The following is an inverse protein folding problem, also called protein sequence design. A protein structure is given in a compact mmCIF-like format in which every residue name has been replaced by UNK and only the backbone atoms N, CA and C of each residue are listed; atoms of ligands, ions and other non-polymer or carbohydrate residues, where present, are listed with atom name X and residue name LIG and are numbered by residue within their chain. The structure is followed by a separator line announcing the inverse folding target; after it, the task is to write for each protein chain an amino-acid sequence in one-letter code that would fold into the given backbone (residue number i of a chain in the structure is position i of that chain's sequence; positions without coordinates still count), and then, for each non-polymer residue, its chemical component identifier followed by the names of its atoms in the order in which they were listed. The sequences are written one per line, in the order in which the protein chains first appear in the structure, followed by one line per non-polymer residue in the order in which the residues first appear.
data_IF_251836649764
#
_entry.id   IF_251836649764
#
_cell.length_a   1.000
_cell.length_b   1.000
_cell.length_c   1.000
_cell.angle_alpha   90.00
_cell.angle_beta   90.00
_cell.angle_gamma   90.00
#
_symmetry.space_group_name_H-M   'P 1'
#
loop_
_entity.id
_entity.type
_entity.pdbx_description
1 polymer ?
#
# COMPACT_ATOMS: atom_id res chain seq x y z
N UNK A 1 -13.37 26.01 9.31
CA UNK A 1 -12.22 25.91 9.22
C UNK A 1 -11.44 25.32 7.68
N UNK A 2 -10.93 26.59 7.52
CA UNK A 2 -10.14 26.15 5.94
C UNK A 2 -9.10 25.08 6.65
N UNK A 3 -9.01 24.07 5.43
CA UNK A 3 -8.30 22.32 4.96
C UNK A 3 -7.36 22.90 4.75
N UNK A 4 -6.25 22.62 5.55
CA UNK A 4 -4.83 22.98 5.69
C UNK A 4 -4.23 22.67 4.08
N UNK A 5 -3.01 22.98 3.41
CA UNK A 5 -2.65 23.09 2.38
C UNK A 5 -2.37 21.11 2.12
N UNK A 6 -2.65 20.88 0.96
CA UNK A 6 -2.45 19.21 0.88
C UNK A 6 -1.13 18.67 0.87
N UNK A 7 0.26 19.72 0.23
CA UNK A 7 1.29 18.92 1.34
C UNK A 7 1.37 18.99 2.89
N UNK A 8 0.81 19.56 3.18
CA UNK A 8 1.17 19.42 5.24
C UNK A 8 0.02 18.39 5.62
N UNK A 9 -0.99 18.27 5.09
CA UNK A 9 -1.36 16.79 5.17
C UNK A 9 -1.18 15.20 4.65
N UNK A 10 -0.90 15.40 3.34
CA UNK A 10 0.07 14.68 2.89
C UNK A 10 1.34 14.18 3.78
N UNK A 11 2.07 14.86 3.98
CA UNK A 11 3.17 15.30 4.84
C UNK A 11 2.82 14.19 6.31
N UNK A 12 1.66 14.91 6.95
CA UNK A 12 1.21 14.89 8.24
C UNK A 12 1.10 13.07 8.11
N UNK A 13 0.17 12.66 7.25
CA UNK A 13 -0.39 10.86 6.93
C UNK A 13 0.79 10.29 6.65
N UNK A 14 2.01 10.92 6.29
CA UNK A 14 3.25 10.33 5.49
C UNK A 14 3.99 9.77 7.21
N UNK A 15 4.29 10.81 7.89
CA UNK A 15 4.80 10.96 9.51
C UNK A 15 4.17 9.72 10.57
N UNK A 16 2.57 10.28 10.32
CA UNK A 16 1.91 9.32 10.87
C UNK A 16 2.04 7.97 10.72
N UNK A 17 2.08 7.28 9.32
CA UNK A 17 2.48 6.03 9.02
C UNK A 17 3.49 5.52 9.42
N UNK A 18 4.66 6.25 9.11
CA UNK A 18 6.25 5.90 9.44
C UNK A 18 6.42 5.65 11.32
N UNK A 19 5.39 6.24 11.88
CA UNK A 19 5.71 6.15 13.14
C UNK A 19 4.49 4.75 13.31
N UNK A 20 3.30 4.54 13.23
CA UNK A 20 2.50 3.80 13.90
C UNK A 20 2.48 2.83 12.34
N UNK A 21 3.10 2.53 11.36
CA UNK A 21 3.06 1.66 10.45
C UNK A 21 2.07 1.67 9.49
N UNK A 22 0.83 2.84 9.81
CA UNK A 22 -0.43 2.42 9.34
C UNK A 22 -1.08 3.92 8.54
N UNK A 23 -2.30 4.08 8.32
CA UNK A 23 -2.60 5.69 8.40
C UNK A 23 -4.01 5.13 8.98
N UNK A 24 -4.21 4.31 9.92
CA UNK A 24 -5.45 4.22 10.35
C UNK A 24 -5.14 5.11 11.91
N UNK A 25 -5.62 6.74 11.40
CA UNK A 25 -5.68 8.11 12.60
C UNK A 25 -6.93 7.42 13.26
N UNK A 26 -6.71 8.04 14.65
CA UNK A 26 -7.80 8.18 15.57
C UNK A 26 -8.78 9.00 14.82
N UNK A 27 -10.06 9.34 15.22
CA UNK A 27 -10.95 10.82 14.88
C UNK A 27 -10.19 11.83 15.91
N UNK A 28 -10.00 11.43 17.64
CA UNK A 28 -9.70 12.23 18.20
C UNK A 28 -8.09 13.11 18.13
N UNK A 29 -7.47 11.98 17.48
CA UNK A 29 -5.66 12.51 17.03
C UNK A 29 -5.50 13.31 16.77
N UNK A 30 -4.54 14.47 17.55
CA UNK A 30 -4.30 15.19 17.23
C UNK A 30 -2.51 15.69 17.72
N UNK A 31 -2.05 15.86 16.16
CA UNK A 31 -0.44 15.86 16.00
C UNK A 31 -0.14 16.65 17.29
N UNK A 32 1.21 15.96 18.14
CA UNK A 32 1.95 16.25 19.00
C UNK A 32 2.77 17.39 19.18
N UNK A 33 2.86 18.39 19.65
CA UNK A 33 4.28 19.04 19.99
C UNK A 33 5.59 18.39 20.24
N UNK A 34 5.82 17.61 18.94
CA UNK A 34 7.15 16.64 19.18
C UNK A 34 8.27 17.14 18.12
N UNK A 35 9.42 16.74 18.44
CA UNK A 35 10.35 16.33 17.70
C UNK A 35 10.52 15.46 16.47
N UNK A 36 9.46 14.70 16.54
CA UNK A 36 9.34 13.76 16.09
C UNK A 36 8.12 14.21 14.20
N UNK A 37 7.54 15.04 14.48
CA UNK A 37 6.60 15.73 14.17
C UNK A 37 7.44 17.24 13.62
N UNK A 38 7.40 17.78 11.76
CA UNK A 38 7.08 19.09 11.23
C UNK A 38 6.28 20.01 12.78
N UNK A 39 7.23 21.36 13.27
CA UNK A 39 6.70 22.24 13.88
C UNK A 39 5.31 22.73 12.63
N UNK A 40 5.25 22.92 11.59
CA UNK A 40 4.35 23.54 11.05
C UNK A 40 2.77 22.35 11.58
N UNK A 41 3.23 21.48 11.43
CA UNK A 41 1.95 20.46 11.49
C UNK A 41 1.60 20.12 13.04
N UNK A 42 2.16 20.79 14.22
CA UNK A 42 1.76 20.79 15.44
C UNK A 42 0.11 21.08 15.53
N UNK A 43 -0.28 20.67 16.23
CA UNK A 43 -2.24 20.97 16.97
C UNK A 43 -2.27 20.40 15.65
N UNK A 44 -2.27 19.75 14.34
CA UNK A 44 -3.03 19.88 13.44
C UNK A 44 -3.95 18.24 13.75
N UNK A 45 -5.43 18.93 13.93
CA UNK A 45 -6.60 17.72 13.75
C UNK A 45 -6.70 16.76 12.98
N UNK A 46 -5.20 15.47 12.84
CA UNK A 46 -5.19 15.02 11.83
C UNK A 46 -6.19 13.94 11.82
N UNK A 47 -6.98 13.82 12.79
CA UNK A 47 -7.86 12.05 12.99
C UNK A 47 -9.31 12.93 12.17
N UNK A 48 -9.67 14.04 12.75
CA UNK A 48 -10.48 15.18 11.76
C UNK A 48 -10.83 14.59 10.06
N UNK A 49 -9.21 14.94 9.94
CA UNK A 49 -8.86 15.38 8.47
C UNK A 49 -8.92 14.03 7.48
N UNK A 50 -8.55 12.94 8.24
CA UNK A 50 -8.40 11.41 7.91
C UNK A 50 -9.97 11.08 8.09
N UNK A 51 -10.75 11.24 8.96
CA UNK A 51 -11.94 10.82 8.44
C UNK A 51 -12.84 11.86 7.81
N UNK A 52 -12.50 12.25 7.12
CA UNK A 52 -13.33 13.61 6.11
C UNK A 52 -12.30 13.23 4.87
N UNK A 53 -11.77 12.88 4.58
CA UNK A 53 -10.99 12.69 3.35
C UNK A 53 -11.80 11.51 2.96
N UNK A 54 -12.03 10.05 3.32
CA UNK A 54 -13.03 9.41 2.92
C UNK A 54 -14.18 9.73 2.25
N UNK A 55 -14.99 10.82 2.30
CA UNK A 55 -16.37 11.27 1.80
C UNK A 55 -16.29 12.26 1.49
N UNK A 56 -14.64 12.99 0.84
CA UNK A 56 -14.38 14.06 0.36
C UNK A 56 -13.63 14.06 -1.21
N UNK A 57 -14.55 14.50 -2.30
CA UNK A 57 -14.70 14.43 -3.60
C UNK A 57 -13.01 14.16 -4.17
N UNK A 58 -12.81 15.27 -3.67
CA UNK A 58 -11.31 15.97 -4.06
C UNK A 58 -10.14 15.07 -3.56
N UNK A 59 -10.10 14.18 -2.60
CA UNK A 59 -9.28 13.18 -2.61
C UNK A 59 -9.45 12.57 -3.33
N UNK A 60 -10.01 11.67 -3.93
CA UNK A 60 -10.52 11.20 -5.41
C UNK A 60 -9.87 11.53 -6.67
N UNK A 61 -9.24 12.97 -6.48
CA UNK A 61 -8.74 13.29 -7.92
C UNK A 61 -7.42 12.47 -8.04
N UNK A 62 -6.53 12.27 -9.35
CA UNK A 62 -5.51 11.43 -9.53
C UNK A 62 -4.83 11.22 -8.87
N UNK A 63 -4.07 12.41 -8.53
CA UNK A 63 -2.72 12.82 -8.17
C UNK A 63 -3.06 12.40 -6.75
N UNK A 64 -4.33 12.94 -5.96
CA UNK A 64 -4.46 13.18 -4.47
C UNK A 64 -4.63 11.43 -3.86
N UNK A 65 -5.45 10.89 -4.52
CA UNK A 65 -5.47 9.24 -4.90
C UNK A 65 -4.11 8.35 -4.99
N UNK A 66 -4.06 8.52 -5.99
CA UNK A 66 -2.35 8.02 -5.91
C UNK A 66 -1.29 8.06 -5.05
N UNK A 67 -1.28 9.44 -4.15
CA UNK A 67 -0.54 9.59 -3.58
C UNK A 67 -0.66 8.95 -1.84
N UNK A 68 -2.18 9.19 -1.76
CA UNK A 68 -2.62 8.31 -0.70
C UNK A 68 -2.78 6.93 -0.73
N UNK A 69 -2.65 5.94 -1.91
CA UNK A 69 -3.01 5.26 -2.24
C UNK A 69 -1.45 4.15 -2.18
N UNK A 70 -0.64 4.96 -2.46
CA UNK A 70 1.31 5.09 -2.18
C UNK A 70 1.69 4.93 -0.64
N UNK A 71 0.77 5.47 -0.12
CA UNK A 71 1.70 5.36 1.85
C UNK A 71 0.07 4.06 2.18
N UNK A 72 -0.72 3.86 0.87
CA UNK A 72 -1.11 2.33 1.80
C UNK A 72 -2.47 3.22 3.07
N UNK A 73 -2.90 4.59 2.38
CA UNK A 73 -4.19 4.88 3.07
C UNK A 73 -5.34 3.92 2.73
N UNK A 74 -6.05 4.12 4.11
CA UNK A 74 -7.11 3.17 4.32
C UNK A 74 -8.81 3.86 3.64
N UNK A 75 -8.64 3.12 2.59
CA UNK A 75 -10.18 4.38 1.88
C UNK A 75 -11.53 3.47 2.80
N UNK A 76 -11.52 2.53 2.66
CA UNK A 76 -12.38 1.42 2.94
C UNK A 76 -12.14 0.41 4.58
N UNK A 77 -11.96 1.10 5.94
CA UNK A 77 -11.82 0.55 6.83
C UNK A 77 -12.82 -0.27 7.24
N UNK A 78 -12.60 -1.59 8.33
CA UNK A 78 -13.05 -2.21 8.55
C UNK A 78 -14.33 -1.62 10.08
N UNK A 79 -15.06 -2.27 10.19
CA UNK A 79 -16.44 -3.47 9.70
C UNK A 79 -16.57 -3.33 8.31
N UNK A 80 -16.73 -1.99 7.70
CA UNK A 80 -17.83 -1.90 6.89
C UNK A 80 -17.75 -2.24 5.27
N UNK A 81 -16.31 -2.30 4.93
CA UNK A 81 -15.81 -2.46 3.78
C UNK A 81 -16.66 -1.93 2.88
N UNK A 82 -16.59 -0.30 2.71
CA UNK A 82 -17.05 0.29 2.18
C UNK A 82 -16.04 0.78 1.10
N UNK A 83 -16.52 0.30 -0.29
CA UNK A 83 -15.84 0.67 -1.48
C UNK A 83 -16.94 2.01 -1.50
N UNK A 84 -16.07 2.74 -2.38
CA UNK A 84 -16.39 4.66 -2.26
C UNK A 84 -16.15 4.45 -3.91
N UNK A 85 -16.99 5.42 -4.61
CA UNK A 85 -16.36 6.29 -6.02
C UNK A 85 -16.74 7.72 -5.98
N UNK A 86 -16.69 8.44 -6.60
CA UNK A 86 -17.02 9.56 -7.21
C UNK A 86 -18.47 9.91 -7.84
N UNK A 87 -19.82 10.12 -7.30
CA UNK A 87 -20.86 10.28 -8.53
C UNK A 87 -20.72 11.86 -8.78
N UNK A 88 -21.83 11.76 -9.80
CA UNK A 88 -22.27 13.74 -10.20
C UNK A 88 -23.53 13.51 -10.45
N UNK A 89 -23.95 14.40 -9.51
CA UNK A 89 -25.84 14.80 -9.69
C UNK A 89 -26.08 16.02 -9.59
N UNK A 90 -26.84 16.51 -10.94
CA UNK A 90 -26.61 17.80 -10.69
C UNK A 90 -25.73 18.69 -11.20
N UNK A 91 -24.38 18.39 -11.35
CA UNK A 91 -23.33 18.93 -12.02
C UNK A 91 -22.07 18.74 -10.20
N UNK A 92 -22.60 18.14 -9.25
CA UNK A 92 -21.59 18.32 -8.09
C UNK A 92 -21.76 17.21 -8.20
N UNK A 93 -19.97 16.97 -7.24
CA UNK A 93 -19.42 15.97 -7.15
C UNK A 93 -19.87 15.39 -5.74
N UNK A 94 -20.20 13.97 -5.32
CA UNK A 94 -19.94 13.57 -4.12
C UNK A 94 -19.56 12.56 -4.05
N UNK A 95 -19.13 11.93 -2.83
CA UNK A 95 -18.57 10.39 -2.81
C UNK A 95 -19.84 9.08 -1.96
N UNK A 96 -19.88 8.56 -2.52
CA UNK A 96 -21.22 7.42 -2.30
C UNK A 96 -20.71 5.82 -3.06
N UNK A 97 -21.40 5.48 -1.85
CA UNK A 97 -20.92 3.73 -2.20
C UNK A 97 -21.22 2.69 -3.11
N UNK A 98 -20.00 2.32 -3.80
CA UNK A 98 -20.62 1.91 -5.00
C UNK A 98 -19.57 0.39 -5.20
N UNK A 99 -20.57 -0.87 -5.34
CA UNK A 99 -19.87 -1.88 -5.77
C UNK A 99 -18.66 -2.32 -6.40
N UNK A 100 -17.47 -2.59 -6.08
CA UNK A 100 -16.41 -2.96 -7.54
C UNK A 100 -16.78 -4.05 -8.46
N UNK A 101 -17.78 -4.67 -7.91
CA UNK A 101 -18.50 -5.38 -9.52
C UNK A 101 -19.37 -4.46 -10.76
N UNK A 102 -19.95 -4.02 -10.03
CA UNK A 102 -20.54 -2.65 -10.35
C UNK A 102 -19.72 -1.46 -11.40
N UNK A 103 -18.41 -1.25 -10.78
CA UNK A 103 -17.41 -0.83 -11.61
C UNK A 103 -16.84 -1.51 -12.46
N UNK A 104 -16.28 -2.63 -12.75
CA UNK A 104 -15.99 -3.81 -13.81
C UNK A 104 -17.17 -3.41 -14.57
N UNK A 105 -18.17 -3.73 -14.30
CA UNK A 105 -19.48 -4.34 -15.35
C UNK A 105 -19.85 -2.55 -16.20
N UNK A 106 -19.63 -1.54 -15.25
CA UNK A 106 -19.90 -0.22 -15.92
C UNK A 106 -18.47 0.03 -16.97
N UNK A 107 -17.33 -0.47 -16.68
CA UNK A 107 -16.49 -0.74 -17.68
C UNK A 107 -16.06 -1.14 -18.79
N UNK A 108 -16.90 -2.49 -18.31
CA UNK A 108 -16.73 -3.61 -19.46
C UNK A 108 -18.28 -2.88 -20.65
N UNK A 109 -19.83 -2.16 -20.02
CA UNK A 109 -20.45 -1.32 -20.95
C UNK A 109 -19.83 -0.22 -21.54
N UNK A 110 -18.86 0.11 -21.34
CA UNK A 110 -18.03 1.44 -21.84
C UNK A 110 -17.04 1.03 -23.06
N UNK A 111 -16.82 -0.41 -22.38
CA UNK A 111 -15.58 -0.76 -23.59
C UNK A 111 -16.76 -1.38 -25.13
N UNK A 112 -17.71 -2.01 -24.64
CA UNK A 112 -18.56 -2.29 -25.39
C UNK A 112 -19.30 -1.13 -26.09
N UNK A 113 -19.87 -0.07 -25.92
CA UNK A 113 -20.05 0.94 -26.89
C UNK A 113 -19.11 1.99 -27.55
N UNK A 114 -18.03 1.81 -26.98
CA UNK A 114 -17.27 3.31 -27.51
C UNK A 114 -16.00 2.43 -28.28
N UNK A 115 -15.91 0.88 -28.24
CA UNK A 115 -14.60 0.15 -28.41
C UNK A 115 -13.04 0.28 -28.05
N UNK A 116 -13.15 1.21 -26.65
CA UNK A 116 -11.88 1.40 -26.00
C UNK A 116 -12.39 1.75 -24.78
N UNK A 117 -11.12 1.89 -23.75
CA UNK A 117 -11.00 2.33 -22.62
C UNK A 117 -10.55 3.69 -22.33
N UNK A 118 -10.31 4.87 -23.42
CA UNK A 118 -10.37 5.83 -23.06
C UNK A 118 -11.43 6.71 -22.31
N UNK A 119 -11.80 6.62 -21.09
CA UNK A 119 -13.24 7.38 -20.31
C UNK A 119 -12.52 8.75 -20.45
N UNK A 120 -13.40 9.66 -21.21
CA UNK A 120 -13.30 11.12 -21.14
C UNK A 120 -13.28 11.43 -19.28
N UNK A 121 -12.86 12.74 -18.96
CA UNK A 121 -12.81 12.56 -17.71
C UNK A 121 -13.66 13.20 -16.95
N UNK A 122 -14.89 14.00 -17.80
CA UNK A 122 -15.92 14.12 -17.58
C UNK A 122 -17.44 13.24 -17.39
N UNK A 123 -16.89 11.72 -17.92
CA UNK A 123 -18.06 10.78 -18.22
C UNK A 123 -18.32 10.24 -17.05
N UNK A 124 -19.62 10.24 -17.22
CA UNK A 124 -20.38 9.96 -15.88
C UNK A 124 -21.87 8.94 -16.31
N UNK A 125 -22.13 7.60 -16.03
CA UNK A 125 -22.32 6.84 -16.14
C UNK A 125 -23.97 6.95 -16.31
N UNK A 126 -24.54 7.00 -17.56
CA UNK A 126 -26.51 7.40 -17.47
C UNK A 126 -27.05 6.62 -16.40
N UNK A 127 -28.03 7.65 -15.94
CA UNK A 127 -28.95 7.26 -15.10
C UNK A 127 -30.20 6.26 -16.00
N UNK A 128 -31.15 5.06 -15.58
CA UNK A 128 -31.63 4.51 -16.16
C UNK A 128 -31.79 4.06 -17.20
N UNK A 129 -30.39 3.67 -17.91
CA UNK A 129 -30.33 3.09 -19.09
C UNK A 129 -29.76 1.82 -18.75
N UNK A 130 -30.60 0.76 -19.63
CA UNK A 130 -30.24 -0.38 -19.27
C UNK A 130 -28.71 -1.00 -19.64
N UNK A 131 -28.17 -0.37 -20.77
CA UNK A 131 -27.00 -0.71 -20.97
C UNK A 131 -25.89 -0.68 -20.11
N UNK A 132 -26.46 0.12 -19.02
CA UNK A 132 -25.22 0.08 -17.58
C UNK A 132 -25.63 -0.34 -16.27
N UNK A 133 -25.16 -0.98 -15.52
CA UNK A 133 -25.56 -1.53 -14.23
C UNK A 133 -25.94 0.08 -13.08
N UNK A 134 -26.70 -0.91 -12.78
CA UNK A 134 -28.17 0.42 -11.98
C UNK A 134 -27.06 1.13 -10.92
N UNK A 135 -26.48 0.17 -10.02
CA UNK A 135 -25.65 0.39 -9.07
C UNK A 135 -24.01 1.41 -9.13
N UNK A 136 -24.10 1.49 -10.33
CA UNK A 136 -23.07 2.37 -11.13
C UNK A 136 -23.72 3.55 -12.03
N UNK A 137 -25.14 4.34 -11.99
CA UNK A 137 -25.27 5.30 -11.96
C UNK A 137 -24.75 6.06 -11.40
N UNK A 138 -24.63 7.58 -12.28
CA UNK A 138 -23.70 8.72 -11.89
C UNK A 138 -22.19 8.62 -11.45
N UNK A 139 -21.72 7.64 -11.79
CA UNK A 139 -20.55 7.31 -11.23
C UNK A 139 -19.11 8.35 -12.26
N UNK A 140 -18.49 8.92 -12.22
CA UNK A 140 -17.52 9.33 -12.61
C UNK A 140 -16.31 8.05 -12.74
N UNK A 141 -16.93 7.89 -14.32
CA UNK A 141 -16.42 6.26 -14.18
C UNK A 141 -14.75 6.27 -15.14
N UNK A 142 -14.28 7.64 -14.93
CA UNK A 142 -12.94 8.08 -15.36
C UNK A 142 -11.68 7.57 -14.13
N UNK A 143 -12.68 7.64 -12.81
CA UNK A 143 -12.21 7.42 -11.39
C UNK A 143 -12.34 5.73 -11.65
N UNK A 144 -13.17 4.95 -11.62
CA UNK A 144 -12.94 3.79 -11.36
C UNK A 144 -11.65 2.69 -11.61
N UNK A 145 -10.54 2.72 -12.70
CA UNK A 145 -9.91 2.21 -12.37
C UNK A 145 -8.57 2.09 -11.18
N UNK A 146 -8.51 3.62 -11.16
CA UNK A 146 -7.60 3.64 -9.30
C UNK A 146 -8.50 3.38 -8.30
N UNK A 147 -9.70 2.89 -8.05
CA UNK A 147 -10.67 2.36 -6.71
C UNK A 147 -10.57 1.01 -7.74
N UNK A 148 -10.47 0.28 -8.62
CA UNK A 148 -10.29 -0.90 -8.62
C UNK A 148 -8.71 -1.58 -8.63
N UNK A 149 -7.62 -0.81 -8.45
CA UNK A 149 -6.15 -0.88 -8.53
C UNK A 149 -6.31 -0.91 -7.35
N UNK A 150 -7.00 -0.15 -6.54
CA UNK A 150 -6.73 0.22 -4.71
C UNK A 150 -7.01 -0.94 -3.84
N UNK A 151 -8.03 -1.44 -4.51
CA UNK A 151 -9.03 -2.60 -4.30
C UNK A 151 -9.03 -3.96 -5.17
N UNK A 152 -7.63 -4.50 -5.18
CA UNK A 152 -7.75 -5.55 -6.80
C UNK A 152 -8.05 -6.49 -5.73
N UNK A 153 -7.21 -7.04 -4.67
CA UNK A 153 -7.26 -8.12 -3.77
C UNK A 153 -8.65 -8.12 -2.97
N UNK A 154 -9.45 -7.21 -3.43
CA UNK A 154 -11.07 -7.55 -2.46
C UNK A 154 -11.88 -8.09 -3.61
N UNK A 155 -11.45 -8.18 -5.05
CA UNK A 155 -12.33 -8.38 -6.19
C UNK A 155 -12.42 -10.02 -6.76
N UNK A 156 -13.09 -10.17 -6.81
CA UNK A 156 -14.14 -11.73 -7.10
C UNK A 156 -12.64 -12.50 -8.54
N UNK A 157 -13.01 -13.50 -8.35
CA UNK A 157 -11.66 -14.42 -9.88
C UNK A 157 -12.59 -13.94 -10.78
N UNK A 158 -13.64 -13.70 -10.88
CA UNK A 158 -14.57 -13.49 -12.17
C UNK A 158 -14.30 -11.61 -12.79
N UNK A 159 -14.28 -11.29 -11.43
CA UNK A 159 -13.79 -9.73 -11.56
C UNK A 159 -12.41 -9.42 -12.27
N UNK A 160 -11.69 -9.94 -11.58
CA UNK A 160 -10.40 -10.21 -11.49
C UNK A 160 -10.11 -10.62 -12.95
N UNK A 161 -10.58 -11.36 -13.77
CA UNK A 161 -10.32 -12.12 -15.27
C UNK A 161 -11.01 -10.93 -16.30
N UNK A 162 -11.98 -10.25 -15.67
CA UNK A 162 -12.70 -9.05 -16.86
C UNK A 162 -11.53 -7.85 -16.56
N UNK A 163 -11.19 -7.48 -15.24
CA UNK A 163 -10.53 -6.35 -15.14
C UNK A 163 -8.86 -6.74 -15.86
N UNK A 164 -8.72 -7.65 -16.28
CA UNK A 164 -7.15 -8.20 -16.87
C UNK A 164 -7.98 -8.60 -18.01
N UNK A 165 -8.86 -9.06 -18.59
CA UNK A 165 -9.10 -8.87 -20.06
C UNK A 165 -9.69 -7.85 -20.15
N UNK A 166 -9.96 -6.35 -19.56
CA UNK A 166 -9.47 -4.94 -19.80
C UNK A 166 -8.60 -4.45 -19.80
N UNK A 167 -7.50 -4.78 -19.75
CA UNK A 167 -6.01 -4.74 -19.86
C UNK A 167 -5.88 -3.68 -19.07
N UNK A 168 -6.83 -3.65 -17.68
CA UNK A 168 -6.53 -2.90 -16.42
C UNK A 168 -5.59 -4.17 -15.63
N UNK A 169 -5.05 -3.20 -14.53
CA UNK A 169 -4.12 -4.17 -13.12
C UNK A 169 -3.70 -5.12 -13.52
N UNK A 170 -2.90 -5.54 -14.99
CA UNK A 170 -2.29 -6.37 -15.47
C UNK A 170 -0.68 -6.67 -14.39
N UNK A 171 -0.33 -6.03 -14.04
CA UNK A 171 0.94 -5.67 -12.79
C UNK A 171 0.39 -6.63 -12.22
N UNK A 172 -0.71 -6.85 -11.18
CA UNK A 172 -1.01 -7.19 -10.30
C UNK A 172 -1.76 -9.03 -10.43
N UNK A 173 -1.02 -9.88 -10.13
CA UNK A 173 -1.52 -11.28 -10.33
C UNK A 173 -2.98 -11.75 -9.58
N UNK A 174 -3.35 -12.65 -9.89
CA UNK A 174 -5.05 -13.34 -9.06
C UNK A 174 -3.49 -13.88 -7.69
N UNK A 175 -4.61 -13.90 -6.89
CA UNK A 175 -4.13 -13.70 -5.22
C UNK A 175 -3.31 -15.59 -5.25
N UNK A 176 -3.78 -16.46 -5.79
CA UNK A 176 -3.35 -17.89 -5.77
C UNK A 176 -2.29 -18.19 -6.63
N UNK A 177 -1.89 -17.34 -7.49
CA UNK A 177 -0.53 -16.78 -8.36
C UNK A 177 0.74 -16.04 -7.79
N UNK A 178 0.11 -15.27 -7.10
CA UNK A 178 0.65 -14.34 -6.29
C UNK A 178 1.33 -14.57 -5.42
N UNK A 179 0.78 -16.13 -4.59
CA UNK A 179 1.27 -16.89 -3.12
C UNK A 179 2.13 -17.82 -3.47
N UNK A 180 1.54 -18.61 -5.00
CA UNK A 180 2.72 -19.40 -5.30
C UNK A 180 4.00 -18.94 -5.86
N UNK A 181 4.08 -17.57 -6.62
CA UNK A 181 5.34 -17.02 -7.17
C UNK A 181 6.10 -16.44 -5.64
N UNK A 182 5.71 -15.90 -4.65
CA UNK A 182 6.12 -15.37 -3.50
C UNK A 182 6.79 -16.73 -2.99
N UNK A 183 6.20 -17.62 -3.00
CA UNK A 183 6.62 -19.00 -2.35
C UNK A 183 7.95 -19.68 -2.90
N UNK A 184 7.28 -19.57 -4.45
CA UNK A 184 8.81 -20.18 -5.60
C UNK A 184 10.03 -19.36 -5.25
N UNK A 185 10.11 -17.87 -5.14
CA UNK A 185 10.90 -17.11 -4.93
C UNK A 185 12.18 -17.76 -3.77
N UNK A 186 11.15 -17.67 -2.67
CA UNK A 186 11.84 -18.25 -1.57
C UNK A 186 12.38 -19.37 -1.63
N UNK A 187 11.62 -20.49 -2.08
CA UNK A 187 12.63 -21.79 -2.22
C UNK A 187 13.46 -21.23 -3.29
N UNK A 188 13.27 -20.82 -4.67
CA UNK A 188 14.88 -20.86 -5.32
C UNK A 188 16.05 -20.33 -4.90
N UNK A 189 15.56 -18.79 -4.34
CA UNK A 189 16.49 -18.13 -4.14
C UNK A 189 17.02 -17.91 -2.60
N UNK A 190 16.29 -18.89 -1.80
CA UNK A 190 16.72 -19.25 -0.19
C UNK A 190 16.61 -17.20 0.21
N UNK A 191 15.69 -16.52 -0.43
CA UNK A 191 15.66 -14.97 0.35
C UNK A 191 14.54 -14.89 0.97
N UNK A 192 14.23 -13.97 1.66
CA UNK A 192 12.89 -13.26 1.96
C UNK A 192 11.93 -12.39 1.96
N UNK A 193 13.15 -11.60 1.24
CA UNK A 193 13.32 -10.05 1.02
C UNK A 193 13.22 -10.16 -0.42
N UNK A 194 12.29 -9.50 -1.64
CA UNK A 194 11.93 -9.11 -2.44
C UNK A 194 12.81 -7.69 -2.89
N UNK A 195 14.20 -7.99 -3.63
CA UNK A 195 14.29 -6.71 -4.34
C UNK A 195 13.34 -6.19 -5.47
N UNK A 196 13.01 -4.62 -5.62
CA UNK A 196 12.19 -4.14 -6.10
C UNK A 196 12.30 -4.23 -7.64
N UNK A 197 13.22 -4.04 -7.95
CA UNK A 197 13.99 -4.30 -9.32
C UNK A 197 13.62 -5.87 -9.91
N UNK A 198 13.08 -6.50 -8.96
CA UNK A 198 13.25 -8.35 -8.73
C UNK A 198 12.04 -8.78 -10.48
N UNK A 199 12.67 -9.34 -11.45
CA UNK A 199 11.47 -9.75 -12.89
C UNK A 199 11.94 -11.24 -12.37
N UNK A 200 10.66 -11.89 -12.53
CA UNK A 200 10.93 -13.64 -12.87
C UNK A 200 12.03 -13.58 -14.52
N UNK A 201 12.72 -14.83 -14.28
CA UNK A 201 13.45 -14.86 -15.37
C UNK A 201 12.57 -16.04 -16.02
N UNK A 202 12.81 -15.64 -17.42
CA UNK A 202 12.42 -16.30 -18.78
C UNK A 202 13.24 -17.85 -19.07
N UNK A 203 13.36 -18.57 -17.60
CA UNK A 203 14.28 -19.33 -17.46
C UNK A 203 13.82 -20.72 -16.27
N UNK A 204 14.29 -21.83 -16.64
CA UNK A 204 14.16 -22.59 -15.54
C UNK A 204 14.67 -21.90 -14.29
N UNK A 205 14.29 -22.23 -13.10
CA UNK A 205 13.34 -23.31 -12.52
C UNK A 205 11.77 -22.41 -12.81
N UNK A 206 11.56 -21.42 -12.99
CA UNK A 206 10.74 -20.74 -12.70
C UNK A 206 9.35 -20.99 -14.34
N UNK A 207 8.41 -21.22 -13.68
CA UNK A 207 7.05 -21.60 -14.80
C UNK A 207 6.98 -20.77 -15.97
N UNK A 208 6.54 -20.71 -17.09
CA UNK A 208 6.56 -19.88 -18.40
C UNK A 208 5.47 -18.85 -18.20
N UNK A 209 4.53 -19.12 -17.09
CA UNK A 209 3.15 -18.55 -17.17
C UNK A 209 3.73 -17.58 -16.29
N UNK A 210 4.42 -17.09 -15.83
CA UNK A 210 5.40 -16.45 -14.12
C UNK A 210 6.27 -15.64 -15.03
N UNK A 211 7.15 -16.03 -16.03
CA UNK A 211 7.91 -15.30 -16.89
C UNK A 211 7.80 -14.12 -16.91
N UNK A 212 9.06 -12.96 -17.00
CA UNK A 212 8.53 -11.78 -16.87
C UNK A 212 7.57 -10.67 -16.10
N UNK A 213 7.05 -11.31 -15.03
CA UNK A 213 5.93 -10.94 -13.94
C UNK A 213 7.21 -10.28 -12.85
N UNK A 214 6.74 -8.67 -12.77
CA UNK A 214 7.70 -8.23 -11.84
C UNK A 214 7.33 -8.02 -10.72
N UNK A 215 7.66 -9.20 -9.95
CA UNK A 215 7.53 -9.72 -8.65
C UNK A 215 8.09 -8.70 -7.84
N UNK A 216 9.35 -8.00 -7.57
CA UNK A 216 9.49 -6.96 -6.93
C UNK A 216 8.57 -6.26 -6.52
N UNK A 217 8.25 -5.48 -7.64
CA UNK A 217 6.89 -4.57 -7.85
C UNK A 217 5.48 -5.12 -6.70
N UNK A 218 5.38 -6.00 -7.09
CA UNK A 218 3.85 -7.16 -6.41
C UNK A 218 4.34 -7.18 -5.37
N UNK A 219 5.73 -7.46 -4.53
CA UNK A 219 6.07 -7.48 -3.47
C UNK A 219 5.84 -5.79 -2.50
N UNK A 220 6.20 -5.44 -3.59
CA UNK A 220 5.92 -3.65 -2.73
C UNK A 220 4.99 -3.35 -2.67
N UNK A 221 4.00 -3.71 -3.72
CA UNK A 221 2.40 -3.02 -3.67
C UNK A 221 2.07 -4.02 -2.34
N UNK A 222 2.36 -4.99 -1.92
CA UNK A 222 1.64 -5.98 -1.02
C UNK A 222 2.05 -5.64 0.69
N UNK A 223 3.63 -4.87 0.75
CA UNK A 223 3.85 -4.67 1.74
C UNK A 223 3.33 -3.59 2.40
N UNK A 224 3.32 -2.48 1.24
CA UNK A 224 2.51 -0.98 1.58
C UNK A 224 1.15 -1.26 2.04
N UNK A 225 0.51 -2.02 0.97
CA UNK A 225 -1.00 -2.73 1.27
C UNK A 225 -1.62 -3.46 2.58
N UNK A 226 0.00 -4.18 2.72
CA UNK A 226 -0.42 -5.63 3.94
C UNK A 226 -1.41 -5.11 5.00
N UNK A 227 -1.71 -4.22 5.56
CA UNK A 227 -2.35 -3.48 6.72
C UNK A 227 -3.61 -3.81 6.17
N UNK A 228 -4.00 -3.59 4.91
CA UNK A 228 -5.40 -3.19 4.10
C UNK A 228 -6.08 -3.89 3.58
N UNK A 229 -5.37 -5.60 3.33
CA UNK A 229 -5.63 -6.44 2.54
C UNK A 229 -6.70 -7.12 3.31
N UNK A 230 -7.61 -8.16 2.47
CA UNK A 230 -8.41 -8.94 2.91
C UNK A 230 -7.81 -9.56 4.63
N UNK A 231 -8.62 -9.86 5.42
CA UNK A 231 -7.94 -10.50 7.06
C UNK A 231 -7.96 -11.59 6.36
N UNK A 232 -8.43 -12.68 5.59
CA UNK A 232 -8.34 -13.71 5.42
C UNK A 232 -6.93 -13.96 4.38
N UNK A 233 -6.30 -13.06 4.01
CA UNK A 233 -5.13 -12.76 3.33
C UNK A 233 -3.84 -12.68 4.18
N UNK A 234 -3.92 -12.22 5.20
CA UNK A 234 -2.97 -12.05 6.15
C UNK A 234 -2.18 -13.15 6.92
N UNK A 235 -2.36 -14.18 6.94
CA UNK A 235 -2.24 -15.25 7.30
C UNK A 235 -1.72 -15.64 6.44
N UNK A 236 -2.09 -15.94 5.23
CA UNK A 236 -1.71 -16.71 3.91
C UNK A 236 -0.30 -15.86 3.72
N UNK A 237 -0.09 -14.73 3.85
CA UNK A 237 1.01 -14.17 3.45
C UNK A 237 2.09 -14.03 4.20
N UNK A 238 2.02 -14.19 5.23
CA UNK A 238 2.54 -14.80 6.82
C UNK A 238 3.25 -15.94 6.95
N UNK A 239 2.55 -17.21 6.07
CA UNK A 239 2.71 -18.47 6.14
C UNK A 239 4.25 -18.87 5.25
N UNK A 240 4.04 -17.77 4.08
CA UNK A 240 5.23 -17.89 3.07
C UNK A 240 6.47 -17.57 3.94
N UNK A 241 6.41 -16.52 4.61
CA UNK A 241 7.54 -16.01 5.24
C UNK A 241 8.33 -14.76 4.70
N UNK A 242 7.68 -14.00 4.06
CA UNK A 242 8.08 -12.95 3.04
C UNK A 242 8.03 -12.44 3.96
N UNK A 243 9.63 -11.44 4.20
CA UNK A 243 9.65 -10.06 4.78
C UNK A 243 9.56 -8.68 3.79
N UNK A 244 8.58 -8.02 4.33
CA UNK A 244 8.19 -6.62 3.67
C UNK A 244 8.99 -5.03 4.37
N UNK A 245 9.09 -4.35 3.54
CA UNK A 245 9.87 -2.62 4.32
C UNK A 245 11.10 -3.46 4.85
N UNK A 246 12.14 -3.96 4.04
CA UNK A 246 13.56 -4.26 4.61
C UNK A 246 14.47 -3.68 3.70
N UNK A 247 15.64 -3.55 4.04
CA UNK A 247 16.93 -2.51 3.70
C UNK A 247 17.07 -3.47 1.80
N UNK A 248 17.10 -4.83 2.24
CA UNK A 248 17.03 -5.94 0.67
C UNK A 248 15.62 -5.31 -0.45
N UNK A 249 14.70 -4.81 -0.05
CA UNK A 249 14.08 -4.22 -1.01
C UNK A 249 14.70 -3.26 -1.95
N UNK A 250 15.45 -2.76 -1.71
CA UNK A 250 15.98 -1.31 -2.70
C UNK A 250 17.80 -1.25 -2.62
N UNK A 251 18.03 -2.52 -1.80
CA UNK A 251 19.75 -3.01 -1.88
C UNK A 251 20.12 -2.59 -2.94
N UNK A 252 19.59 -3.18 -4.24
CA UNK A 252 19.90 -3.33 -5.63
C UNK A 252 19.79 -2.00 -6.60
N UNK A 253 18.97 -1.34 -6.07
CA UNK A 253 18.82 0.08 -6.63
C UNK A 253 19.84 1.07 -5.83
N UNK A 254 20.40 1.04 -4.20
CA UNK A 254 21.19 1.88 -4.12
C UNK A 254 22.80 1.52 -4.48
N UNK A 255 22.79 0.24 -4.71
CA UNK A 255 23.73 -0.24 -5.34
C UNK A 255 24.30 0.37 -7.03
N UNK A 256 23.42 -0.17 -7.36
CA UNK A 256 23.52 0.54 -8.80
C UNK A 256 23.79 2.09 -9.08
N UNK A 257 23.25 2.74 -7.85
CA UNK A 257 23.55 4.29 -8.01
C UNK A 257 24.97 4.84 -7.13
N UNK A 258 25.29 3.84 -6.26
CA UNK A 258 26.43 3.74 -6.19
C UNK A 258 27.69 3.89 -7.60
N UNK A 259 27.20 2.71 -8.58
CA UNK A 259 27.94 2.23 -9.45
C UNK A 259 27.84 3.18 -10.91
N UNK A 260 26.32 3.76 -10.93
CA UNK A 260 26.02 5.38 -11.68
C UNK A 260 27.35 6.31 -11.03
N UNK A 261 27.03 6.52 -9.79
CA UNK A 261 28.20 7.84 -9.33
C UNK A 261 29.50 7.70 -9.34
N UNK A 262 29.98 6.84 -9.45
CA UNK A 262 31.56 6.16 -9.88
C UNK A 262 31.97 6.22 -11.10
N UNK A 263 30.77 6.01 -12.35
CA UNK A 263 30.70 5.80 -13.66
C UNK A 263 30.58 7.11 -14.21
N UNK A 264 29.85 8.04 -13.77
CA UNK A 264 29.09 9.26 -14.51
C UNK A 264 29.60 10.45 -13.59
N UNK A 265 30.36 10.68 -12.28
CA UNK A 265 30.18 11.78 -11.37
C UNK A 265 29.36 12.42 -11.00
N UNK A 266 27.69 11.74 -11.06
CA UNK A 266 26.48 12.56 -10.83
C UNK A 266 25.84 11.54 -10.13
N UNK A 267 24.50 12.33 -9.16
CA UNK A 267 23.89 11.52 -8.56
C UNK A 267 22.35 11.59 -9.59
N UNK A 268 22.53 12.68 -10.07
CA UNK A 268 21.33 12.58 -11.34
C UNK A 268 21.06 11.79 -12.31
N UNK A 269 20.13 10.78 -12.28
CA UNK A 269 19.69 9.61 -13.27
C UNK A 269 18.18 9.96 -13.89
N UNK A 270 18.71 10.32 -14.98
CA UNK A 270 17.87 10.71 -15.96
C UNK A 270 16.49 9.22 -16.12
N UNK A 271 15.11 9.71 -16.27
CA UNK A 271 13.95 8.58 -15.29
C UNK A 271 13.74 7.36 -16.60
N UNK A 272 14.33 7.68 -17.89
CA UNK A 272 14.49 7.12 -19.09
C UNK A 272 16.19 6.09 -18.96
N UNK A 273 16.86 6.08 -18.03
CA UNK A 273 18.38 5.86 -18.21
C UNK A 273 17.83 3.90 -17.46
N UNK A 274 18.49 3.24 -18.84
CA UNK A 274 18.50 2.30 -19.07
C UNK A 274 19.99 2.03 -18.76
N UNK A 275 20.63 0.98 -18.06
CA UNK A 275 22.01 0.15 -17.74
C UNK A 275 22.61 -0.30 -18.92
N UNK A 276 23.57 0.26 -19.58
CA UNK A 276 24.07 -0.17 -20.44
C UNK A 276 24.44 -1.51 -20.48
N UNK A 277 25.21 -2.17 -21.90
CA UNK A 277 25.74 -3.46 -21.75
C UNK A 277 27.03 -3.84 -20.95
N UNK A 278 27.82 -2.77 -20.69
CA UNK A 278 29.25 -2.66 -19.79
C UNK A 278 29.25 -2.67 -18.47
N UNK A 279 27.84 -2.56 -17.93
CA UNK A 279 27.65 -3.42 -16.41
C UNK A 279 27.48 -4.52 -16.30
N UNK A 280 28.27 -4.61 -15.14
CA UNK A 280 28.06 -6.54 -14.60
C UNK A 280 26.48 -6.70 -14.66
N UNK A 281 26.10 -8.03 -14.69
CA UNK A 281 24.74 -8.60 -14.51
C UNK A 281 24.49 -8.31 -12.92
N UNK A 282 23.28 -8.63 -12.42
CA UNK A 282 22.19 -9.16 -13.46
C UNK A 282 21.18 -7.67 -13.76
N UNK A 283 22.31 -6.05 -13.81
CA UNK A 283 21.99 -4.81 -14.08
C UNK A 283 21.31 -4.50 -15.58
N UNK A 284 22.12 -5.30 -16.20
CA UNK A 284 21.71 -5.25 -18.01
C UNK A 284 20.46 -4.90 -18.50
N UNK A 285 20.27 -4.01 -18.99
CA UNK A 285 19.11 -3.84 -19.70
C UNK A 285 18.18 -3.05 -18.65
N UNK A 286 17.77 -2.80 -17.55
CA UNK A 286 17.38 -2.51 -16.75
C UNK A 286 17.13 -0.96 -16.89
N UNK A 287 15.50 -0.56 -16.45
CA UNK A 287 15.27 0.84 -16.65
C UNK A 287 15.48 1.04 -15.36
N UNK A 288 16.87 1.41 -14.91
CA UNK A 288 17.23 1.99 -13.60
C UNK A 288 16.99 3.21 -13.27
N UNK A 289 16.30 4.47 -14.27
CA UNK A 289 16.15 5.61 -14.26
C UNK A 289 15.12 5.71 -13.58
N UNK A 290 14.04 4.71 -13.47
CA UNK A 290 12.70 4.51 -13.64
C UNK A 290 12.70 3.72 -11.96
N UNK A 291 13.37 3.11 -11.37
CA UNK A 291 13.71 2.70 -9.85
C UNK A 291 13.85 3.92 -9.08
N UNK A 292 15.02 4.79 -10.23
CA UNK A 292 15.20 5.64 -8.82
C UNK A 292 14.47 6.67 -8.82
N UNK A 293 13.40 6.78 -9.90
CA UNK A 293 11.90 7.60 -9.38
C UNK A 293 11.67 7.27 -8.21
N UNK A 294 10.98 5.98 -8.31
CA UNK A 294 10.29 5.51 -7.52
C UNK A 294 10.90 5.70 -6.19
N UNK A 295 12.22 5.44 -6.25
CA UNK A 295 13.17 5.30 -4.82
C UNK A 295 13.05 7.18 -4.08
N UNK A 296 12.88 7.82 -4.98
CA UNK A 296 12.77 9.41 -4.89
C UNK A 296 11.87 9.34 -4.22
N UNK A 297 10.61 8.94 -4.57
CA UNK A 297 8.96 8.82 -4.10
C UNK A 297 8.77 8.13 -3.17
N UNK A 298 9.29 7.09 -2.63
CA UNK A 298 9.34 6.43 -1.60
C UNK A 298 9.81 6.81 -0.42
N UNK A 299 10.95 7.69 -0.69
CA UNK A 299 12.15 8.68 0.30
C UNK A 299 11.37 9.73 0.58
N UNK A 300 10.50 10.57 -0.19
CA UNK A 300 10.02 11.43 0.07
C UNK A 300 8.54 11.44 1.05
N UNK A 301 7.91 10.34 1.22
CA UNK A 301 6.61 9.70 1.43
C UNK A 301 7.07 8.74 2.59
N UNK A 302 8.31 8.51 3.12
CA UNK A 302 9.18 7.70 4.29
C UNK A 302 8.92 6.59 4.42
N UNK A 303 8.57 5.57 2.99
CA UNK A 303 8.28 4.17 2.80
C UNK A 303 9.29 3.78 2.72
N UNK A 304 10.82 4.01 2.85
CA UNK A 304 11.87 3.20 2.88
C UNK A 304 12.44 3.05 4.47
N UNK A 305 13.32 2.12 4.38
CA UNK A 305 13.81 1.57 5.34
C UNK A 305 14.73 2.43 6.37
N UNK A 306 14.37 3.16 7.51
CA UNK A 306 15.61 3.47 8.19
C UNK A 306 17.17 3.09 7.30
N UNK A 307 17.26 1.78 7.46
CA UNK A 307 18.91 1.68 7.30
C UNK A 307 19.11 2.27 5.54
N UNK A 308 17.90 1.78 5.02
CA UNK A 308 17.93 2.62 3.54
C UNK A 308 18.57 4.03 3.50
N UNK A 309 17.75 4.53 4.22
CA UNK A 309 17.74 6.43 4.09
C UNK A 309 19.03 6.83 4.90
N UNK A 310 20.16 5.51 5.73
CA UNK A 310 21.61 6.04 6.49
C UNK A 310 22.34 5.78 5.03
N UNK A 311 21.92 4.47 4.16
CA UNK A 311 22.53 4.20 3.11
C UNK A 311 22.74 5.12 2.16
N UNK A 312 21.24 5.93 1.82
CA UNK A 312 21.53 7.06 0.74
C UNK A 312 22.01 8.09 0.99
N UNK A 313 21.69 8.64 2.63
CA UNK A 313 22.24 10.25 3.14
C UNK A 313 23.98 10.26 2.47
N UNK A 314 24.90 8.77 2.71
CA UNK A 314 26.03 9.55 1.83
C UNK A 314 26.30 9.45 0.37
N UNK A 315 24.82 9.34 -0.19
CA UNK A 315 25.15 9.57 -1.90
C UNK A 315 23.92 10.57 -2.17
N UNK A 316 22.71 11.07 -1.43
CA UNK A 316 21.81 11.78 -1.84
C UNK A 316 21.58 12.89 -0.64
N UNK A 317 21.11 14.04 -0.93
CA UNK A 317 20.46 14.91 -0.23
C UNK A 317 19.14 14.86 0.33
N UNK A 318 18.98 14.25 1.78
CA UNK A 318 17.63 13.55 2.01
C UNK A 318 16.86 14.61 2.19
N UNK A 319 15.34 14.16 1.41
CA UNK A 319 14.25 15.03 1.24
C UNK A 319 14.23 15.70 2.82
N UNK A 320 13.46 16.72 3.25
CA UNK A 320 13.26 17.35 4.26
C UNK A 320 12.56 17.27 5.15
N UNK A 321 11.36 15.79 4.68
CA UNK A 321 10.67 15.02 5.62
C UNK A 321 11.17 14.21 6.11
N UNK A 322 12.96 14.21 6.12
CA UNK A 322 13.26 12.78 6.65
C UNK A 322 14.08 13.76 7.66
N UNK A 323 13.46 13.79 9.03
CA UNK A 323 14.62 14.29 10.34
C UNK A 323 15.42 13.35 11.09
N UNK A 324 16.58 13.90 11.77
CA UNK A 324 17.22 13.53 12.61
C UNK A 324 16.51 12.48 13.50
N UNK A 325 15.68 13.37 14.35
CA UNK A 325 14.46 12.86 14.73
C UNK A 325 13.54 11.68 14.52
N UNK A 326 12.98 11.41 13.08
CA UNK A 326 12.75 10.25 12.79
C UNK A 326 13.25 9.20 12.29
N UNK A 327 14.63 9.11 12.14
CA UNK A 327 15.68 8.40 11.61
C UNK A 327 16.41 7.55 13.21
N UNK A 328 15.88 8.75 14.43
CA UNK A 328 16.61 7.61 15.31
C UNK A 328 15.35 7.16 15.93
N UNK A 329 14.02 7.20 15.42
CA UNK A 329 12.49 7.02 16.01
C UNK A 329 12.81 5.44 15.57
N UNK A 330 13.00 4.28 16.31
CA UNK A 330 13.34 2.72 16.73
C UNK A 330 11.25 2.42 16.69
N UNK A 331 10.34 1.78 15.71
CA UNK A 331 9.22 2.12 16.41
C UNK A 331 9.36 0.58 17.40
N UNK A 332 8.48 0.79 17.89
CA UNK A 332 7.76 0.03 19.36
C UNK A 332 7.97 -1.03 18.49
N UNK A 333 8.81 -2.57 18.82
CA UNK A 333 8.88 -3.61 18.18
C UNK A 333 7.71 -4.26 18.68
N UNK A 334 6.65 -4.58 17.85
CA UNK A 334 5.40 -5.71 17.94
C UNK A 334 6.53 -6.65 18.50
N UNK A 335 6.69 -7.21 19.81
CA UNK A 335 7.33 -8.58 20.74
C UNK A 335 7.48 -9.45 20.05
N UNK A 336 8.20 -9.47 18.77
CA UNK A 336 8.97 -10.56 18.11
C UNK A 336 9.40 -11.15 19.41
N UNK A 337 9.01 -12.33 20.08
CA UNK A 337 9.63 -13.02 21.00
C UNK A 337 10.71 -13.98 20.32
N UNK A 338 11.52 -13.55 20.18
CA UNK A 338 12.99 -14.06 19.58
C UNK A 338 13.34 -15.43 20.38
N UNK A 339 12.22 -16.17 20.98
CA UNK A 339 12.21 -17.30 21.15
C UNK A 339 11.02 -17.80 20.35
N UNK A 340 11.72 -18.75 19.54
CA UNK A 340 10.51 -20.05 19.07
C UNK A 340 10.00 -20.92 20.20
N UNK A 341 9.04 -20.74 20.71
CA UNK A 341 7.96 -21.64 21.26
C UNK A 341 7.25 -22.51 20.50
N UNK A 342 7.82 -23.45 20.44
CA UNK A 342 7.03 -24.63 19.99
C UNK A 342 5.38 -24.43 19.97
N UNK A 343 4.90 -24.44 18.74
CA UNK A 343 2.97 -24.47 18.44
C UNK A 343 2.69 -25.23 19.64
N UNK A 344 2.51 -24.58 20.68
CA UNK A 344 0.95 -25.60 21.85
C UNK A 344 -0.27 -26.13 20.70
N UNK A 345 -0.38 -27.54 20.99
CA UNK A 345 -0.81 -28.12 20.39
C UNK A 345 -2.51 -27.35 20.34
N UNK A 346 -3.11 -26.44 20.13
CA UNK A 346 -4.20 -25.72 20.57
C UNK A 346 -4.64 -24.60 19.49
N UNK A 347 -3.28 -24.19 19.05
CA UNK A 347 -3.56 -23.59 17.57
C UNK A 347 -4.63 -21.76 18.31
N UNK A 348 -3.24 -21.81 19.35
CA UNK A 348 -3.38 -20.21 19.92
C UNK A 348 -2.09 -19.92 18.78
N UNK A 349 -2.56 -18.48 17.78
CA UNK A 349 -1.63 -17.88 17.01
C UNK A 349 -0.70 -16.48 18.07
N UNK A 350 0.89 -16.35 18.11
CA UNK A 350 1.36 -16.07 18.93
C UNK A 350 0.68 -14.71 19.20
N UNK A 351 -0.11 -13.78 17.74
CA UNK A 351 -0.46 -12.51 17.87
C UNK A 351 -1.17 -12.20 18.81
N UNK A 352 -2.31 -13.62 18.97
CA UNK A 352 -3.40 -13.62 19.98
C UNK A 352 -3.06 -13.36 21.31
N UNK A 353 -1.67 -14.38 21.89
CA UNK A 353 -0.91 -14.02 23.10
C UNK A 353 -0.75 -12.80 23.63
N UNK A 354 -0.08 -12.09 22.30
CA UNK A 354 0.11 -10.95 22.46
C UNK A 354 -0.70 -9.81 22.50
N UNK A 355 -1.78 -10.14 22.08
CA UNK A 355 -2.92 -9.52 22.36
C UNK A 355 -3.98 -9.43 23.78
N UNK A 356 -2.99 -10.62 24.27
CA UNK A 356 -3.76 -11.04 25.55
C UNK A 356 -3.50 -10.62 26.71
N UNK A 357 -1.84 -10.49 26.84
CA UNK A 357 -0.76 -9.55 27.53
C UNK A 357 -1.13 -8.20 27.37
N UNK A 358 -1.28 -7.45 26.23
CA UNK A 358 -1.76 -6.01 26.30
C UNK A 358 -2.67 -5.64 26.73
N UNK A 359 -4.11 -6.63 26.52
CA UNK A 359 -5.06 -6.42 27.12
C UNK A 359 -5.06 -6.65 28.76
N UNK A 360 -4.61 -7.70 29.43
CA UNK A 360 -4.00 -7.26 30.55
C UNK A 360 -3.20 -6.14 30.85
N UNK A 361 -2.47 -5.58 30.66
CA UNK A 361 -1.51 -4.27 30.63
C UNK A 361 -2.53 -3.23 30.48
N UNK A 362 -3.47 -3.36 29.31
CA UNK A 362 -4.38 -1.83 29.25
C UNK A 362 -5.62 -1.97 30.17
N UNK A 363 -6.25 -3.31 31.02
CA UNK A 363 -7.70 -3.37 31.61
C UNK A 363 -7.65 -4.22 32.84
N UNK A 364 -5.79 -4.41 32.97
CA UNK A 364 -5.31 -5.32 34.77
C UNK A 364 -6.33 -6.48 35.00
N UNK A 365 -6.58 -7.14 34.06
CA UNK A 365 -6.91 -8.29 34.22
C UNK A 365 -6.94 -9.16 32.86
N UNK A 366 -7.55 -10.43 32.82
CA UNK A 366 -7.39 -11.12 31.20
C UNK A 366 -8.90 -11.80 31.38
N UNK A 367 -10.10 -10.61 32.20
CA UNK A 367 -11.61 -11.40 31.52
C UNK A 367 -12.09 -10.67 30.73
N UNK A 368 -11.50 -11.10 29.53
CA UNK A 368 -12.13 -10.22 28.43
C UNK A 368 -13.35 -10.67 28.12
N UNK A 369 -14.46 -9.83 27.64
CA UNK A 369 -15.49 -9.94 27.25
C UNK A 369 -16.03 -10.82 26.28
N UNK A 370 -16.85 -11.66 25.72
CA UNK A 370 -16.93 -13.00 24.53
C UNK A 370 -17.08 -11.85 23.57
N UNK A 371 -17.50 -10.53 23.38
CA UNK A 371 -17.85 -9.81 22.11
C UNK A 371 -17.02 -8.81 22.13
N UNK A 372 -16.03 -9.01 22.95
CA UNK A 372 -14.48 -7.99 22.73
C UNK A 372 -13.83 -8.18 21.40
N UNK A 373 -13.79 -6.77 20.86
CA UNK A 373 -13.27 -6.78 19.46
C UNK A 373 -12.44 -5.87 19.57
N UNK A 374 -10.94 -5.64 19.25
CA UNK A 374 -9.95 -5.04 19.40
C UNK A 374 -10.76 -3.67 18.34
N UNK A 375 -10.35 -2.31 19.16
CA UNK A 375 -10.90 -1.28 18.06
C UNK A 375 -9.55 -0.92 16.96
N UNK A 376 -10.32 -1.13 15.95
CA UNK A 376 -9.43 -0.40 14.32
C UNK A 376 -8.67 1.31 14.70
N UNK A 377 -8.96 1.83 15.65
CA UNK A 377 -8.65 2.96 15.96
C UNK A 377 -8.44 3.17 17.41
N UNK A 378 -7.79 2.70 18.57
CA UNK A 378 -7.36 2.66 19.12
C UNK A 378 -5.56 2.34 18.83
N UNK A 379 -4.75 3.21 19.04
CA UNK A 379 -3.15 3.90 19.00
C UNK A 379 -2.57 2.51 20.03
N UNK A 380 -3.41 2.24 21.04
CA UNK A 380 -2.81 1.24 22.49
C UNK A 380 -2.92 -0.29 21.99
N UNK A 381 -3.48 -0.53 20.75
CA UNK A 381 -3.37 -1.73 20.07
C UNK A 381 -2.60 -1.86 19.02
N UNK A 382 -1.39 -2.84 18.64
CA UNK A 382 -0.97 -2.90 17.49
C UNK A 382 -2.27 -2.94 16.39
N UNK A 383 -1.23 -2.25 15.24
CA UNK A 383 -2.92 -2.06 13.92
C UNK A 383 -3.07 -3.49 13.04
N UNK A 384 -1.86 -4.64 13.55
CA UNK A 384 -3.16 -5.77 13.09
C UNK A 384 -3.71 -6.28 13.85
N UNK A 385 -3.82 -6.10 15.34
CA UNK A 385 -4.98 -6.72 15.96
C UNK A 385 -6.26 -5.67 15.48
N UNK A 386 -6.42 -4.86 15.15
CA UNK A 386 -7.79 -4.57 14.82
C UNK A 386 -8.50 -4.93 14.70
N UNK A 387 -9.97 -4.94 15.03
CA UNK A 387 -11.12 -6.06 14.57
C UNK A 387 -10.72 -7.47 14.97
N UNK A 388 -10.02 -7.57 15.63
CA UNK A 388 -10.22 -9.15 16.33
C UNK A 388 -10.72 -9.62 17.52
N UNK A 389 -11.73 -10.11 17.33
CA UNK A 389 -12.45 -10.95 18.50
C UNK A 389 -11.38 -11.69 19.38
N UNK A 390 -11.57 -10.57 20.59
CA UNK A 390 -10.39 -11.19 21.60
C UNK A 390 -10.85 -12.28 22.85
N UNK A 391 -12.18 -11.90 22.77
CA UNK A 391 -13.06 -12.41 23.93
C UNK A 391 -13.25 -14.20 23.67
#
# INVERSE_FOLDING_TARGET
MTLPPWAALLQAWTVYRYLHGHCRVPTSYVVPASELWPAPLHGMALGKFTAAARTNATMYAPDRFAQLDAIGYEWSPPPRCVHRSIVCVNGARYVRRVPLSALVHALVAFRHRHGHLNVPDAFVVPESDAAWPEEASNVLLSRAPQTLRAHFYELSDADVATVHNLSLCTELPHWDDTKQLLALYVKITNQRAVPIEFVVPAAAPWPPRFHHVALGEVAWYLGRKRLVLPRGMLPELDALGVIFHTPATWAGVVCGLRLYVAKFGSTDVPSDFVVPGDWDLPWRGLRFGRYMSELRTAMAQLLVPRATFVALDELLELPPEVTPALLRYEPRPLSLSGKRRQLDHRGIDDEKVDALILYRRLFGNLAIPRDFVVEFFDDRWPAPLGGWLLG
#
